data_IF_544098432722
#
_entry.id   IF_544098432722
#
_cell.length_a   1.000
_cell.length_b   1.000
_cell.length_c   1.000
_cell.angle_alpha   90.00
_cell.angle_beta   90.00
_cell.angle_gamma   90.00
#
_symmetry.space_group_name_H-M   'P 1'
#
loop_
_entity.id
_entity.type
_entity.pdbx_description
1 polymer ?
#
# COMPACT_ATOMS: atom_id res chain seq x y z
N UNK A 1 -3.21 -14.47 9.52
CA UNK A 1 -2.03 -13.67 10.23
C UNK A 1 -1.17 -14.38 10.90
N UNK A 2 -0.92 -15.28 9.71
CA UNK A 2 0.66 -16.33 9.77
C UNK A 2 1.52 -16.10 9.18
N UNK A 3 1.98 -15.00 8.31
CA UNK A 3 3.38 -14.69 8.20
C UNK A 3 4.23 -14.16 9.13
N UNK A 4 5.32 -14.71 9.19
CA UNK A 4 6.61 -14.42 10.00
C UNK A 4 6.75 -12.74 10.26
N UNK A 5 6.61 -11.95 9.05
CA UNK A 5 6.59 -10.63 8.76
C UNK A 5 5.94 -9.72 9.36
N UNK A 6 4.81 -10.25 10.61
CA UNK A 6 4.17 -9.25 11.18
C UNK A 6 4.12 -10.42 12.79
N UNK A 7 4.64 -11.02 12.93
CA UNK A 7 5.29 -11.60 14.36
C UNK A 7 5.85 -10.13 15.51
N UNK A 8 6.19 -9.56 14.71
CA UNK A 8 6.95 -8.37 16.00
C UNK A 8 5.49 -7.62 16.38
N UNK A 9 4.21 -7.58 15.58
CA UNK A 9 3.22 -7.06 15.95
C UNK A 9 1.99 -8.00 16.40
N UNK A 10 2.32 -9.50 16.36
CA UNK A 10 1.04 -9.68 16.30
C UNK A 10 0.15 -9.41 17.56
N UNK A 11 0.70 -10.11 18.77
CA UNK A 11 -0.06 -9.71 20.11
C UNK A 11 -0.80 -8.21 19.77
N UNK A 12 0.38 -7.20 19.83
CA UNK A 12 -0.31 -6.01 19.76
C UNK A 12 -1.70 -5.61 18.64
N UNK A 13 -1.98 -6.15 17.41
CA UNK A 13 -2.74 -6.12 16.87
C UNK A 13 -3.49 -7.38 17.15
N UNK A 14 -3.55 -8.01 17.71
CA UNK A 14 -4.76 -8.83 18.66
C UNK A 14 -5.34 -8.20 19.57
N UNK A 15 -4.67 -7.74 20.80
CA UNK A 15 -5.28 -6.80 21.58
C UNK A 15 -6.25 -5.51 21.22
N UNK A 16 -5.66 -5.05 19.85
CA UNK A 16 -5.82 -3.88 19.25
C UNK A 16 -7.69 -4.31 18.61
N UNK A 17 -7.64 -5.43 18.00
CA UNK A 17 -8.76 -5.91 17.47
C UNK A 17 -9.43 -6.13 18.69
N UNK A 18 -9.01 -6.78 19.66
CA UNK A 18 -10.20 -6.91 20.61
C UNK A 18 -10.56 -5.46 21.38
N UNK A 19 -9.95 -4.47 21.85
CA UNK A 19 -10.30 -3.38 21.88
C UNK A 19 -11.37 -2.64 20.90
N UNK A 20 -11.13 -2.87 19.85
CA UNK A 20 -12.21 -2.44 18.15
C UNK A 20 -13.48 -2.89 18.87
N UNK A 21 -13.41 -4.61 19.42
CA UNK A 21 -15.16 -5.38 19.65
C UNK A 21 -15.25 -4.68 20.70
N UNK A 22 -14.59 -3.77 22.03
CA UNK A 22 -15.04 -3.77 23.18
C UNK A 22 -16.89 -2.86 22.71
N UNK A 23 -17.27 -2.60 21.71
CA UNK A 23 -18.27 -1.95 21.79
C UNK A 23 -18.83 -0.27 21.90
N UNK A 24 -17.62 0.49 22.22
CA UNK A 24 -17.37 1.68 22.42
C UNK A 24 -16.93 2.15 20.95
N UNK A 25 -17.43 3.65 20.51
CA UNK A 25 -16.85 4.45 19.51
C UNK A 25 -15.80 4.36 19.30
N UNK A 26 -15.37 4.28 18.35
CA UNK A 26 -13.67 4.40 17.97
C UNK A 26 -13.55 5.61 17.27
N UNK A 27 -12.18 6.42 18.02
CA UNK A 27 -11.59 7.56 17.18
C UNK A 27 -10.39 6.90 16.45
N UNK A 28 -10.76 7.22 14.90
CA UNK A 28 -9.52 6.79 14.02
C UNK A 28 -8.96 8.21 13.69
N UNK A 29 -7.92 8.30 13.42
CA UNK A 29 -7.01 9.86 13.24
C UNK A 29 -5.66 9.63 12.74
N UNK A 30 -5.50 10.88 12.08
CA UNK A 30 -3.82 11.17 11.17
C UNK A 30 -4.21 12.70 11.38
N UNK A 31 -2.87 13.14 12.29
CA UNK A 31 -2.74 14.65 12.78
C UNK A 31 -1.91 15.22 11.71
N UNK A 32 -1.36 14.33 10.86
CA UNK A 32 -0.19 14.63 9.51
C UNK A 32 -0.81 14.28 8.13
N UNK A 33 -2.06 14.65 7.22
CA UNK A 33 -2.53 13.72 6.39
C UNK A 33 -0.73 13.81 5.34
N UNK A 34 -0.79 12.46 4.79
CA UNK A 34 0.34 12.09 4.06
C UNK A 34 -0.46 10.71 3.27
N UNK A 35 -0.08 11.16 2.01
CA UNK A 35 -0.42 9.73 1.10
C UNK A 35 -0.03 8.07 1.61
N UNK A 36 0.88 8.09 2.46
CA UNK A 36 1.18 6.79 3.03
C UNK A 36 -0.04 6.71 4.21
N UNK A 37 0.00 8.01 5.14
CA UNK A 37 -1.32 7.89 6.03
C UNK A 37 -2.51 7.39 5.69
N UNK A 38 -2.48 7.91 4.64
CA UNK A 38 -4.31 7.78 4.26
C UNK A 38 -4.44 6.39 3.54
N UNK A 39 -3.76 5.99 2.97
CA UNK A 39 -3.58 4.23 2.27
C UNK A 39 -3.60 3.29 3.53
N UNK A 40 -2.97 3.67 4.75
CA UNK A 40 -2.67 2.82 6.27
C UNK A 40 -4.10 3.31 6.88
N UNK A 41 -4.50 4.20 6.60
CA UNK A 41 -6.18 4.63 7.48
C UNK A 41 -6.98 4.07 6.54
N UNK A 42 -7.47 3.51 5.62
CA UNK A 42 -8.42 3.05 4.39
C UNK A 42 -8.98 1.76 4.80
N UNK A 43 -7.92 0.78 4.91
CA UNK A 43 -8.29 -1.02 5.67
C UNK A 43 -9.11 -1.03 6.69
N UNK A 44 -8.58 -0.13 7.87
CA UNK A 44 -9.11 0.04 9.12
C UNK A 44 -11.01 0.61 9.08
N UNK A 45 -11.03 1.57 8.46
CA UNK A 45 -12.10 2.58 8.37
C UNK A 45 -13.26 1.01 7.34
N UNK A 46 -12.70 0.49 6.50
CA UNK A 46 -13.40 -0.31 5.63
C UNK A 46 -14.06 -1.68 6.59
N UNK A 47 -12.94 -1.99 7.79
CA UNK A 47 -13.24 -2.88 8.54
C UNK A 47 -13.86 -2.53 9.78
N UNK A 48 -13.96 -1.43 9.68
CA UNK A 48 -15.23 -0.91 10.63
C UNK A 48 -16.55 -0.95 9.58
N UNK A 49 -16.10 -0.61 8.82
CA UNK A 49 -17.59 0.12 8.08
C UNK A 49 -18.49 -1.79 7.44
N UNK A 50 -17.33 -2.49 7.37
CA UNK A 50 -18.05 -4.36 7.19
C UNK A 50 -18.38 -4.62 8.40
N UNK A 51 -17.92 -4.37 9.78
CA UNK A 51 -18.25 -5.02 11.00
C UNK A 51 -19.31 -4.52 11.66
N UNK A 52 -20.00 -3.13 11.06
CA UNK A 52 -20.89 -1.93 11.12
C UNK A 52 -20.24 -1.36 12.59
N UNK A 53 -18.80 -1.40 12.90
CA UNK A 53 -18.32 -1.02 14.31
C UNK A 53 -18.60 1.00 14.27
N UNK A 54 -19.21 1.68 15.55
CA UNK A 54 -19.51 2.89 15.25
C UNK A 54 -17.98 3.41 15.37
N UNK A 55 -17.95 4.44 14.40
CA UNK A 55 -16.42 5.21 14.38
C UNK A 55 -16.68 6.79 14.67
N UNK A 56 -15.31 7.56 14.55
CA UNK A 56 -15.24 9.11 13.98
C UNK A 56 -14.10 8.72 13.21
N UNK A 57 -13.76 9.39 12.03
CA UNK A 57 -12.58 9.61 11.41
C UNK A 57 -12.36 11.29 11.52
N UNK A 58 -11.12 11.28 12.47
CA UNK A 58 -10.26 12.56 12.25
C UNK A 58 -9.06 12.95 11.31
N UNK A 59 -9.32 13.93 10.28
CA UNK A 59 -8.24 14.05 9.46
C UNK A 59 -7.55 15.65 10.38
N UNK A 60 -6.43 16.11 10.40
CA UNK A 60 -6.37 17.36 10.96
C UNK A 60 -4.50 17.19 9.94
N UNK A 61 -5.00 18.61 9.48
CA UNK A 61 -4.05 19.16 8.60
C UNK A 61 -3.40 20.74 9.60
N UNK A 62 -2.80 20.09 10.47
CA UNK A 62 -2.13 21.51 11.46
C UNK A 62 -0.70 21.19 11.83
N UNK A 63 0.38 22.08 12.58
CA UNK A 63 1.49 21.96 12.35
C UNK A 63 1.33 21.24 13.88
N UNK A 64 0.69 20.61 14.93
CA UNK A 64 1.02 19.59 16.17
C UNK A 64 0.43 18.30 15.65
N UNK A 65 1.51 17.79 16.54
CA UNK A 65 0.91 15.94 17.02
C UNK A 65 0.08 16.00 17.42
N UNK A 66 -1.14 16.14 16.85
CA UNK A 66 -2.67 16.07 18.01
C UNK A 66 -2.90 14.57 18.40
N UNK A 67 -1.91 14.15 19.28
CA UNK A 67 -2.75 13.03 20.10
C UNK A 67 -3.44 13.41 21.39
N UNK A 68 -3.15 14.73 21.34
CA UNK A 68 -4.18 16.33 22.19
C UNK A 68 -5.26 16.11 22.17
N UNK A 69 -6.16 15.51 22.58
CA UNK A 69 -7.39 15.66 22.50
C UNK A 69 -8.10 14.74 22.27
N UNK A 70 -7.53 13.31 21.76
CA UNK A 70 -8.18 12.06 21.51
C UNK A 70 -8.90 11.52 22.61
N UNK A 71 -10.13 11.25 22.60
CA UNK A 71 -11.13 10.37 23.30
C UNK A 71 -10.90 8.72 23.43
N UNK A 72 -10.50 7.97 23.73
CA UNK A 72 -10.42 6.49 23.50
C UNK A 72 -11.45 5.84 24.00
N UNK A 73 -11.84 4.60 23.14
CA UNK A 73 -10.61 4.33 22.39
C UNK A 73 -10.21 5.13 21.12
N UNK A 74 -9.12 4.97 20.67
CA UNK A 74 -8.51 5.73 19.67
C UNK A 74 -7.18 5.16 18.72
N UNK A 75 -7.75 5.04 17.71
CA UNK A 75 -6.53 4.31 16.40
C UNK A 75 -5.89 5.65 15.99
N UNK A 76 -4.57 5.66 16.16
CA UNK A 76 -3.51 7.23 15.68
C UNK A 76 -2.76 6.39 14.64
N UNK A 77 -2.89 6.69 13.63
CA UNK A 77 -1.71 6.94 12.14
C UNK A 77 -0.96 7.92 12.73
N UNK A 78 0.57 7.90 13.06
CA UNK A 78 1.21 8.97 12.62
C UNK A 78 2.97 8.61 12.17
N UNK A 79 3.23 8.64 11.32
CA UNK A 79 4.59 8.14 10.86
C UNK A 79 5.59 9.09 11.46
N UNK A 80 5.37 10.00 11.99
CA UNK A 80 6.23 10.58 13.18
C UNK A 80 6.80 10.29 14.04
N UNK A 81 5.77 8.75 14.69
CA UNK A 81 6.17 8.35 15.62
C UNK A 81 6.78 7.21 15.20
N UNK A 82 8.42 6.71 16.11
CA UNK A 82 9.19 5.72 16.23
C UNK A 82 8.27 4.50 15.71
N UNK A 83 7.07 4.29 16.81
CA UNK A 83 7.11 3.14 17.35
C UNK A 83 5.24 2.69 17.06
N UNK A 84 4.95 1.46 17.00
CA UNK A 84 3.73 1.05 16.97
C UNK A 84 3.56 0.23 19.00
N UNK A 85 2.54 1.38 19.05
CA UNK A 85 2.23 0.89 20.56
C UNK A 85 1.02 0.89 20.66
N UNK A 86 0.57 -0.46 22.33
CA UNK A 86 -0.68 -0.12 22.17
C UNK A 86 -0.31 -0.24 24.03
N UNK A 87 -1.59 0.34 24.24
CA UNK A 87 -1.92 1.10 25.76
C UNK A 87 -2.76 0.12 26.63
N UNK A 88 -2.10 -1.10 27.08
CA UNK A 88 -3.56 -2.05 28.16
C UNK A 88 -3.59 -0.68 29.41
N UNK A 89 -3.21 0.12 30.07
CA UNK A 89 -3.53 0.53 31.25
C UNK A 89 -4.02 1.45 30.69
N UNK A 90 -5.26 1.59 30.70
CA UNK A 90 -6.45 2.57 30.39
C UNK A 90 -5.98 3.67 30.58
N UNK A 91 -6.06 4.74 29.46
CA UNK A 91 -6.96 4.26 28.28
C UNK A 91 -6.68 3.63 26.85
N UNK A 92 -7.36 2.71 26.34
CA UNK A 92 -6.97 1.81 25.57
C UNK A 92 -6.47 2.43 24.16
N UNK A 93 -5.20 2.95 23.58
CA UNK A 93 -5.24 3.36 22.27
C UNK A 93 -4.03 2.47 21.42
N UNK A 94 -4.32 2.36 20.57
CA UNK A 94 -3.39 2.06 19.33
C UNK A 94 -2.72 3.21 18.63
N UNK A 95 -1.42 3.22 18.66
CA UNK A 95 -0.31 4.36 17.47
C UNK A 95 0.55 3.46 16.74
N UNK A 96 -0.22 3.52 15.21
CA UNK A 96 0.84 2.97 14.45
C UNK A 96 1.62 4.11 13.69
N UNK A 97 3.14 4.00 13.75
CA UNK A 97 4.20 5.03 13.74
C UNK A 97 4.88 4.68 12.06
N UNK A 98 5.83 4.98 11.89
CA UNK A 98 6.61 4.66 11.19
C UNK A 98 7.28 3.89 10.54
N UNK A 99 6.73 2.31 11.01
CA UNK A 99 6.76 1.18 10.57
C UNK A 99 7.99 0.38 11.51
N UNK A 100 7.73 -0.57 11.47
CA UNK A 100 8.80 -1.76 11.95
C UNK A 100 10.03 -2.68 11.94
N UNK A 101 11.27 -2.69 12.25
CA UNK A 101 11.62 -3.88 11.64
C UNK A 101 10.96 -5.12 11.94
N UNK A 102 11.36 -6.20 10.87
CA UNK A 102 11.28 -7.09 10.82
C UNK A 102 11.99 -8.21 9.85
N UNK A 103 11.81 -9.42 10.19
CA UNK A 103 12.76 -10.47 9.32
C UNK A 103 11.51 -11.08 8.34
N UNK A 104 11.99 -11.26 7.20
CA UNK A 104 11.90 -11.99 5.95
C UNK A 104 12.58 -13.63 5.94
N UNK A 105 11.91 -14.72 5.21
CA UNK A 105 13.10 -15.50 5.18
C UNK A 105 12.92 -16.02 3.35
N UNK A 106 14.01 -15.01 3.36
CA UNK A 106 13.87 -15.28 1.24
C UNK A 106 14.90 -16.50 0.83
N UNK A 107 14.62 -16.91 -0.54
CA UNK A 107 15.51 -17.59 -1.43
C UNK A 107 15.35 -18.97 -0.99
N UNK A 108 16.13 -19.96 -1.77
CA UNK A 108 15.78 -21.69 -1.43
C UNK A 108 16.24 -22.15 -0.12
N UNK A 109 16.89 -21.21 0.67
CA UNK A 109 17.23 -21.53 1.80
C UNK A 109 17.00 -21.02 3.24
N UNK A 110 15.64 -19.72 2.72
CA UNK A 110 15.04 -19.36 3.79
C UNK A 110 16.04 -18.28 4.60
N UNK A 111 17.15 -17.66 3.77
CA UNK A 111 18.38 -17.04 4.47
C UNK A 111 17.23 -15.26 5.38
N UNK A 112 17.39 -15.53 6.18
CA UNK A 112 16.78 -14.48 6.89
C UNK A 112 16.98 -12.94 6.53
N UNK A 113 16.44 -11.90 5.85
CA UNK A 113 16.37 -10.18 5.57
C UNK A 113 16.07 -9.42 6.36
N UNK A 114 16.46 -8.60 7.10
CA UNK A 114 15.82 -7.05 7.68
C UNK A 114 14.80 -6.36 6.54
N UNK A 115 14.08 -5.79 7.15
CA UNK A 115 12.90 -5.01 6.44
C UNK A 115 12.16 -4.12 7.13
N UNK A 116 11.53 -3.60 6.53
CA UNK A 116 10.63 -2.41 7.49
C UNK A 116 9.10 -3.23 7.20
N UNK A 117 8.35 -3.06 8.27
CA UNK A 117 7.33 -3.65 8.15
C UNK A 117 6.34 -2.35 8.20
N UNK A 118 5.63 -1.60 7.10
CA UNK A 118 4.68 -0.64 6.72
C UNK A 118 3.90 -0.08 7.77
N UNK A 119 3.12 1.26 8.23
CA UNK A 119 1.87 1.37 8.94
C UNK A 119 0.80 1.01 7.75
N UNK A 120 0.92 1.03 6.28
CA UNK A 120 -0.11 0.32 5.50
C UNK A 120 -0.56 -1.50 6.19
N UNK A 121 1.09 -2.04 5.52
CA UNK A 121 0.73 -3.38 5.95
C UNK A 121 0.26 -3.51 7.24
N UNK A 122 0.78 -3.22 8.18
CA UNK A 122 0.52 -3.11 9.47
C UNK A 122 -1.28 -3.02 9.89
N UNK A 123 -1.75 -1.74 8.97
CA UNK A 123 -3.43 -1.51 8.85
C UNK A 123 -4.01 -2.62 8.60
N UNK A 124 -3.23 -2.92 7.47
CA UNK A 124 -4.19 -4.27 6.57
C UNK A 124 -4.53 -5.03 7.65
N UNK A 125 -3.08 -5.85 8.17
CA UNK A 125 -3.59 -6.92 9.17
C UNK A 125 -4.41 -6.75 10.11
N UNK A 126 -4.45 -5.68 11.41
CA UNK A 126 -5.60 -5.34 11.90
C UNK A 126 -6.67 -5.13 11.21
N UNK A 127 -7.04 -4.84 9.79
CA UNK A 127 -8.33 -5.09 9.58
C UNK A 127 -8.79 -6.07 8.91
N UNK A 128 -7.74 -7.52 8.34
CA UNK A 128 -8.26 -9.01 8.73
C UNK A 128 -8.52 -9.14 9.79
N UNK A 129 -7.88 -9.23 11.00
CA UNK A 129 -7.88 -9.42 12.27
C UNK A 129 -9.02 -9.24 12.90
N UNK A 130 -10.15 -7.72 12.53
CA UNK A 130 -11.53 -7.12 12.45
C UNK A 130 -12.52 -7.33 11.89
N UNK A 131 -12.32 -7.95 10.05
CA UNK A 131 -13.04 -8.08 9.41
C UNK A 131 -12.55 -8.99 8.31
N UNK A 132 -12.35 -10.39 9.05
CA UNK A 132 -11.40 -11.63 8.16
C UNK A 132 -12.88 -11.88 6.75
N UNK A 133 -13.57 -11.50 6.66
CA UNK A 133 -14.76 -11.73 5.69
C UNK A 133 -15.02 -10.58 4.91
N UNK A 134 -14.63 -9.16 5.45
CA UNK A 134 -15.30 -8.12 5.10
C UNK A 134 -14.96 -7.55 3.69
N UNK A 135 -16.17 -7.25 3.00
CA UNK A 135 -16.36 -7.04 1.64
C UNK A 135 -15.07 -5.69 1.22
N UNK A 136 -15.14 -5.01 1.92
CA UNK A 136 -14.37 -3.92 1.41
C UNK A 136 -12.95 -3.72 1.65
N UNK A 137 -12.62 -4.92 3.12
CA UNK A 137 -11.32 -5.19 3.17
C UNK A 137 -10.63 -5.62 2.29
N UNK A 138 -11.11 -6.99 2.05
CA UNK A 138 -11.07 -7.61 0.33
C UNK A 138 -10.33 -6.96 -0.60
N UNK A 139 -11.71 -6.12 -0.66
CA UNK A 139 -11.27 -5.14 -2.17
C UNK A 139 -10.25 -4.41 -1.99
N UNK A 140 -9.84 -4.30 -0.90
CA UNK A 140 -8.65 -3.19 -0.60
C UNK A 140 -7.30 -3.89 -0.16
N UNK A 141 -7.19 -5.60 -0.32
CA UNK A 141 -6.01 -6.24 -0.02
C UNK A 141 -5.10 -5.89 -1.13
N UNK A 142 -4.87 -5.55 -2.30
CA UNK A 142 -3.62 -5.45 -3.05
C UNK A 142 -3.02 -3.86 -2.62
N UNK A 143 -3.35 -3.36 -2.20
CA UNK A 143 -3.08 -2.05 -1.65
C UNK A 143 -2.04 -2.48 -0.41
N UNK A 144 -2.15 -3.50 0.12
CA UNK A 144 -1.48 -3.62 0.90
C UNK A 144 0.15 -4.12 0.90
N UNK A 145 0.83 -3.78 0.06
CA UNK A 145 2.43 -3.37 -0.41
C UNK A 145 2.67 -2.41 -0.66
N UNK A 146 1.59 -1.57 -0.90
CA UNK A 146 2.26 0.14 -1.36
C UNK A 146 2.71 1.17 -0.56
N UNK A 147 2.75 0.85 0.99
CA UNK A 147 3.36 1.38 1.95
C UNK A 147 4.61 1.23 1.74
N UNK A 148 5.15 -0.34 1.37
CA UNK A 148 6.23 -0.80 0.94
C UNK A 148 7.17 0.38 0.09
N UNK A 149 6.08 -0.15 -1.04
CA UNK A 149 6.70 0.69 -2.25
C UNK A 149 6.67 2.14 -2.20
N UNK A 150 6.01 3.13 -1.39
CA UNK A 150 6.02 4.08 -1.53
C UNK A 150 7.70 4.50 -0.57
N UNK A 151 7.94 3.61 0.51
CA UNK A 151 8.95 3.80 1.22
C UNK A 151 10.46 3.96 0.68
N UNK A 152 11.58 4.44 1.47
CA UNK A 152 12.80 4.52 0.55
C UNK A 152 13.81 3.26 0.48
N UNK A 153 13.06 2.16 1.12
CA UNK A 153 13.52 0.91 1.40
C UNK A 153 14.07 0.33 -0.12
N UNK A 154 12.64 0.39 -0.77
CA UNK A 154 12.63 0.39 -2.31
C UNK A 154 13.43 0.43 -2.87
N UNK A 155 14.78 1.73 -2.90
CA UNK A 155 15.34 2.55 -3.47
C UNK A 155 16.69 1.43 -3.46
N UNK A 156 16.79 0.23 -2.51
CA UNK A 156 18.11 0.02 -2.27
C UNK A 156 17.61 -1.23 -3.40
N UNK A 157 19.03 -2.30 -2.97
CA UNK A 157 18.99 -3.16 -4.34
C UNK A 157 17.83 -4.39 -4.26
N UNK A 158 17.02 -4.49 -2.93
CA UNK A 158 15.73 -4.89 -3.20
C UNK A 158 15.22 -4.51 -1.64
N UNK A 159 13.48 -4.44 -1.73
CA UNK A 159 12.79 -4.41 -0.20
C UNK A 159 12.16 -6.02 0.38
N UNK A 160 13.01 -6.99 1.04
CA UNK A 160 12.49 -7.92 1.00
C UNK A 160 10.84 -8.57 1.76
N UNK A 161 10.14 -7.31 2.47
CA UNK A 161 9.31 -6.88 3.27
C UNK A 161 8.52 -6.85 1.52
N UNK A 162 8.48 -6.30 1.25
CA UNK A 162 7.94 -5.74 -0.62
C UNK A 162 7.59 -7.21 -1.51
N UNK A 163 8.84 -7.68 -1.18
CA UNK A 163 8.64 -9.05 -2.11
C UNK A 163 7.87 -10.16 -1.23
N UNK A 164 7.72 -10.10 -0.19
CA UNK A 164 7.58 -11.58 0.59
C UNK A 164 5.99 -10.95 0.16
N UNK A 165 5.78 -9.88 0.54
CA UNK A 165 4.43 -9.47 0.89
C UNK A 165 3.68 -9.73 -0.37
N UNK A 166 4.45 -9.37 -1.62
CA UNK A 166 4.07 -9.21 -2.86
C UNK A 166 4.20 -10.60 -3.51
N UNK A 167 4.98 -11.66 -3.26
CA UNK A 167 4.38 -13.76 -3.00
C UNK A 167 3.24 -13.98 -2.46
N UNK A 168 3.41 -12.95 -1.51
CA UNK A 168 1.88 -14.14 -0.34
C UNK A 168 0.74 -13.44 -0.93
N UNK A 169 0.29 -12.03 -1.58
CA UNK A 169 -0.43 -11.60 -2.81
C UNK A 169 -0.66 -12.29 -3.61
N UNK A 170 0.06 -12.64 -4.74
CA UNK A 170 0.32 -13.51 -5.61
C UNK A 170 -0.10 -15.00 -5.53
N UNK A 171 0.42 -15.44 -4.47
CA UNK A 171 0.38 -17.02 -3.89
C UNK A 171 -1.18 -17.03 -3.40
N UNK A 172 -1.77 -16.03 -2.97
CA UNK A 172 -3.80 -16.11 -2.61
C UNK A 172 -4.01 -15.74 -3.76
N UNK A 173 -3.92 -15.51 -4.58
CA UNK A 173 -4.47 -15.02 -5.87
C UNK A 173 -5.46 -13.48 -6.19
N UNK A 174 -4.76 -12.57 -5.21
CA UNK A 174 -5.33 -11.11 -4.39
C UNK A 174 -4.43 -10.23 -5.62
N UNK A 175 -3.35 -10.71 -6.31
CA UNK A 175 -2.70 -9.58 -7.71
C UNK A 175 -2.13 -10.88 -8.32
N UNK A 176 -1.95 -10.27 -9.59
CA UNK A 176 -0.80 -10.78 -10.78
C UNK A 176 -0.17 -10.01 -10.64
N UNK A 177 1.35 -10.70 -11.16
CA UNK A 177 2.90 -9.98 -11.29
C UNK A 177 3.05 -10.11 -12.58
N UNK A 178 3.32 -8.83 -13.57
CA UNK A 178 2.94 -8.78 -14.99
C UNK A 178 3.78 -7.88 -15.69
N UNK A 179 4.63 -8.35 -17.13
CA UNK A 179 5.36 -7.42 -17.18
C UNK A 179 4.47 -6.41 -17.61
N UNK A 180 5.12 -4.96 -18.17
CA UNK A 180 4.87 -3.69 -18.64
C UNK A 180 4.22 -3.51 -19.69
N UNK A 181 4.13 -4.76 -20.81
CA UNK A 181 2.91 -4.89 -21.91
C UNK A 181 1.69 -5.30 -21.45
N UNK A 182 1.53 -6.13 -20.50
CA UNK A 182 0.57 -6.66 -20.01
C UNK A 182 -0.39 -5.90 -18.88
N UNK A 183 -0.16 -5.04 -18.82
CA UNK A 183 -0.69 -3.63 -18.14
C UNK A 183 -1.62 -3.20 -19.12
N UNK A 184 -3.01 -2.76 -18.80
CA UNK A 184 -4.12 -2.37 -19.62
C UNK A 184 -3.68 -0.54 -20.42
N UNK A 185 -3.98 -0.26 -18.89
CA UNK A 185 -3.54 1.24 -19.09
C UNK A 185 -2.51 1.85 -18.09
N UNK A 186 -1.06 1.35 -18.16
CA UNK A 186 0.12 1.93 -17.63
C UNK A 186 0.47 3.31 -17.29
N UNK A 187 0.63 3.96 -16.53
CA UNK A 187 0.94 5.49 -15.91
C UNK A 187 1.78 5.85 -16.54
N UNK A 188 1.71 6.98 -17.77
CA UNK A 188 2.87 7.50 -18.80
C UNK A 188 3.82 8.36 -17.58
N UNK A 189 3.41 8.95 -16.24
CA UNK A 189 4.14 9.32 -15.39
C UNK A 189 5.19 8.92 -14.81
N UNK A 190 5.32 7.50 -14.66
CA UNK A 190 5.78 6.29 -14.14
C UNK A 190 6.97 6.29 -15.07
N UNK A 191 6.48 6.23 -16.28
CA UNK A 191 7.76 5.83 -16.79
C UNK A 191 7.92 6.71 -18.22
N UNK A 192 8.40 7.93 -17.67
CA UNK A 192 8.88 9.14 -18.87
C UNK A 192 9.26 8.58 -20.26
N UNK A 193 10.58 7.88 -20.14
CA UNK A 193 11.03 7.14 -20.91
C UNK A 193 10.85 6.50 -22.11
N UNK A 194 9.45 5.41 -22.12
CA UNK A 194 8.91 4.82 -22.41
C UNK A 194 7.96 5.46 -23.82
N UNK A 195 8.57 5.10 -25.04
CA UNK A 195 8.02 5.64 -25.90
C UNK A 195 6.27 4.72 -26.00
N UNK A 196 5.17 5.60 -25.99
CA UNK A 196 3.52 4.79 -25.87
C UNK A 196 3.30 4.29 -27.85
N UNK A 197 4.35 4.78 -28.77
CA UNK A 197 3.98 3.92 -29.95
C UNK A 197 4.32 2.41 -29.77
N UNK A 198 6.09 2.64 -29.17
CA UNK A 198 6.86 1.13 -29.31
C UNK A 198 5.83 0.47 -28.36
N UNK A 199 5.50 0.87 -27.36
CA UNK A 199 4.59 0.42 -26.40
C UNK A 199 3.40 -0.81 -26.78
N UNK A 200 2.73 0.27 -27.18
CA UNK A 200 1.92 -0.48 -28.53
C UNK A 200 2.33 -1.01 -29.25
N UNK A 201 2.96 -0.98 -30.22
CA UNK A 201 3.47 -2.17 -30.60
C UNK A 201 3.64 -3.30 -30.49
N UNK A 202 4.50 -3.35 -29.30
CA UNK A 202 4.66 -4.03 -28.33
C UNK A 202 3.44 -5.41 -28.13
N UNK A 203 2.51 -4.56 -27.51
CA UNK A 203 1.32 -4.70 -26.89
C UNK A 203 0.63 -5.66 -27.62
N UNK A 204 0.70 -5.63 -29.27
CA UNK A 204 0.05 -6.18 -30.18
C UNK A 204 0.46 -7.31 -30.62
N UNK A 205 1.76 -7.41 -30.31
CA UNK A 205 2.59 -8.78 -30.64
C UNK A 205 2.62 -9.53 -30.09
N UNK A 206 2.18 -9.51 -28.50
CA UNK A 206 2.77 -9.75 -27.21
C UNK A 206 2.04 -11.33 -27.31
N UNK A 207 1.21 -12.00 -27.16
CA UNK A 207 1.00 -13.39 -27.39
C UNK A 207 1.37 -13.78 -28.14
N UNK A 208 1.88 -13.55 -29.16
CA UNK A 208 2.93 -14.32 -30.16
C UNK A 208 4.57 -14.37 -30.02
N UNK A 209 4.99 -13.59 -28.92
CA UNK A 209 6.24 -13.92 -28.92
C UNK A 209 6.75 -14.91 -27.40
N UNK A 210 7.30 -15.69 -27.62
CA UNK A 210 8.04 -16.69 -26.83
C UNK A 210 8.71 -16.03 -25.79
N UNK A 211 9.27 -16.91 -24.81
CA UNK A 211 10.18 -16.00 -23.35
C UNK A 211 11.23 -15.41 -23.56
N UNK A 212 12.13 -15.47 -24.82
CA UNK A 212 12.83 -14.42 -25.23
C UNK A 212 12.77 -13.55 -25.95
N UNK A 213 11.97 -13.79 -27.09
CA UNK A 213 10.67 -12.57 -27.59
C UNK A 213 10.38 -11.53 -26.44
N UNK A 214 9.62 -12.05 -25.42
CA UNK A 214 9.52 -10.90 -24.65
C UNK A 214 10.57 -10.36 -23.64
N UNK A 215 11.48 -10.90 -23.72
CA UNK A 215 12.70 -10.69 -23.27
C UNK A 215 13.43 -9.41 -23.35
N UNK A 216 13.75 -9.94 -24.51
CA UNK A 216 13.79 -8.77 -25.59
C UNK A 216 13.13 -7.58 -26.22
N UNK A 217 11.84 -7.84 -26.22
CA UNK A 217 10.81 -6.64 -26.32
C UNK A 217 10.92 -5.80 -25.03
N UNK A 218 10.70 -5.92 -24.20
CA UNK A 218 10.35 -5.21 -22.20
C UNK A 218 12.17 -4.37 -22.27
N UNK A 219 12.72 -5.66 -22.54
CA UNK A 219 14.12 -5.03 -22.49
C UNK A 219 14.27 -3.36 -23.60
N UNK A 220 14.37 -3.67 -24.81
CA UNK A 220 14.16 -2.50 -25.63
C UNK A 220 13.17 -1.40 -25.25
N UNK A 221 12.13 -1.32 -24.48
CA UNK A 221 11.30 -0.61 -24.31
C UNK A 221 11.91 0.04 -23.24
N UNK A 222 12.67 -0.90 -21.70
CA UNK A 222 12.78 -0.20 -21.04
C UNK A 222 14.53 0.38 -21.19
N UNK A 223 15.16 -0.22 -21.81
CA UNK A 223 16.37 0.65 -22.49
C UNK A 223 16.46 1.90 -22.40
N UNK A 224 15.60 2.83 -22.93
CA UNK A 224 15.84 4.51 -22.80
C UNK A 224 15.57 4.98 -21.06
N UNK A 225 15.56 4.09 -20.17
CA UNK A 225 15.49 4.77 -18.88
C UNK A 225 16.63 3.88 -18.02
N UNK A 226 17.82 3.34 -18.88
CA UNK A 226 18.81 3.00 -18.13
C UNK A 226 19.95 4.17 -17.83
N UNK A 227 19.76 5.04 -18.40
CA UNK A 227 21.03 6.32 -18.54
C UNK A 227 20.46 7.76 -17.66
N UNK A 228 19.18 7.24 -16.83
CA UNK A 228 18.46 8.75 -15.79
C UNK A 228 18.91 7.71 -14.33
N UNK A 229 18.98 9.25 -14.01
CA UNK A 229 19.76 8.55 -12.44
C UNK A 229 18.37 8.17 -11.26
N UNK A 230 17.01 8.70 -11.62
CA UNK A 230 15.79 7.76 -11.21
C UNK A 230 14.61 7.32 -12.36
N UNK A 231 14.23 6.29 -11.74
CA UNK A 231 14.08 5.64 -10.34
C UNK A 231 15.28 4.70 -10.12
N UNK A 232 15.43 4.03 -9.26
CA UNK A 232 17.00 3.37 -8.23
C UNK A 232 16.52 1.87 -9.17
N UNK A 233 17.48 1.37 -9.49
CA UNK A 233 17.48 -0.01 -10.27
C UNK A 233 16.73 -0.72 -9.93
N UNK A 234 16.02 -1.20 -8.55
CA UNK A 234 15.19 -2.04 -8.10
C UNK A 234 13.78 -1.78 -8.39
N UNK A 235 13.15 -0.42 -8.24
CA UNK A 235 12.02 0.30 -8.59
C UNK A 235 12.34 0.18 -9.92
N UNK A 236 13.32 0.14 -10.87
CA UNK A 236 13.11 0.56 -12.41
C UNK A 236 12.91 -1.76 -13.31
N UNK A 237 12.64 -2.08 -12.01
CA UNK A 237 12.91 -3.83 -12.63
C UNK A 237 11.47 -3.67 -12.61
N UNK A 238 10.79 -3.14 -10.94
CA UNK A 238 9.47 -3.53 -11.00
C UNK A 238 8.80 -2.80 -11.77
N UNK A 239 9.17 -1.30 -12.33
CA UNK A 239 7.81 -1.04 -13.44
C UNK A 239 7.90 -1.46 -14.51
N UNK A 240 8.88 -2.19 -14.91
CA UNK A 240 9.22 -3.05 -16.51
C UNK A 240 9.15 -4.39 -16.64
N UNK A 241 9.12 -4.99 -15.48
CA UNK A 241 9.02 -6.69 -15.23
C UNK A 241 8.22 -6.78 -13.95
N UNK A 242 7.86 -6.36 -13.38
CA UNK A 242 6.94 -7.23 -11.66
C UNK A 242 5.71 -5.52 -11.94
N UNK A 243 4.98 -4.94 -12.67
CA UNK A 243 4.09 -4.46 -12.66
C UNK A 243 3.12 -5.23 -11.80
N UNK A 244 2.60 -4.80 -10.88
CA UNK A 244 1.25 -5.46 -10.23
C UNK A 244 -0.01 -4.98 -10.24
N UNK A 245 -0.64 -5.78 -10.69
CA UNK A 245 -2.11 -5.92 -11.06
C UNK A 245 -2.86 -6.33 -10.67
N UNK A 246 -4.30 -6.18 -10.71
CA UNK A 246 -5.03 -6.55 -9.40
C UNK A 246 -6.14 -7.05 -10.07
N UNK A 247 -7.62 -7.51 -10.10
CA UNK A 247 -8.11 -7.50 -10.93
C UNK A 247 -9.29 -6.67 -10.80
N UNK A 248 -10.12 -6.42 -12.10
CA UNK A 248 -10.64 -4.66 -12.46
C UNK A 248 -9.04 -3.62 -12.36
N UNK A 249 -8.13 -3.53 -12.15
CA UNK A 249 -7.59 -2.57 -12.36
C UNK A 249 -6.94 -2.26 -13.66
N UNK A 250 -6.66 -1.08 -14.36
CA UNK A 250 -6.60 -1.06 -15.71
C UNK A 250 -5.11 -0.36 -15.62
N UNK A 251 -5.12 -0.06 -14.70
CA UNK A 251 -3.02 0.77 -14.15
C UNK A 251 -2.62 0.03 -12.87
N UNK A 252 -1.37 -0.53 -12.96
CA UNK A 252 -0.15 -0.74 -12.44
C UNK A 252 -0.33 -0.60 -10.84
N UNK A 253 -0.42 -0.71 -9.69
CA UNK A 253 -0.56 -0.43 -8.18
C UNK A 253 0.87 1.25 -8.47
N UNK A 254 1.84 0.64 -9.22
CA UNK A 254 2.53 1.96 -9.68
C UNK A 254 1.75 3.02 -10.09
N UNK A 255 1.19 2.58 -11.32
CA UNK A 255 -0.07 4.00 -11.64
C UNK A 255 -1.06 4.36 -10.62
N UNK A 256 -1.61 3.47 -9.62
CA UNK A 256 -2.43 3.91 -9.25
C UNK A 256 -2.03 4.71 -7.76
N UNK A 257 -0.72 4.23 -7.24
CA UNK A 257 0.46 5.69 -6.44
C UNK A 257 -0.03 6.51 -6.77
N UNK A 258 0.77 6.71 -8.22
CA UNK A 258 1.17 8.11 -8.90
C UNK A 258 -0.15 9.11 -9.14
N UNK A 259 -1.32 8.42 -9.50
CA UNK A 259 -2.79 8.99 -9.89
C UNK A 259 -2.91 9.52 -8.26
N UNK A 260 -3.29 8.76 -7.09
CA UNK A 260 -3.57 8.97 -5.56
C UNK A 260 -2.13 10.26 -5.30
N UNK A 261 -1.27 10.65 -5.30
CA UNK A 261 -0.22 11.22 -5.13
C UNK A 261 -0.48 12.45 -5.66
N UNK A 262 -1.23 12.96 -6.97
CA UNK A 262 -1.60 13.92 -7.72
C UNK A 262 -2.43 14.84 -7.02
N UNK A 263 -3.70 14.05 -5.92
CA UNK A 263 -4.34 14.74 -5.37
C UNK A 263 -3.86 15.53 -4.80
N UNK A 264 -2.57 15.53 -3.60
CA UNK A 264 -1.91 16.26 -2.67
C UNK A 264 -1.63 17.70 -3.49
N UNK A 265 -1.63 17.71 -4.59
CA UNK A 265 -1.17 18.92 -5.87
C UNK A 265 -2.34 19.25 -6.26
N UNK A 266 -3.91 18.93 -5.77
CA UNK A 266 -4.73 19.21 -6.38
C UNK A 266 -5.90 20.22 -5.66
N UNK A 267 -5.70 19.56 -4.72
CA UNK A 267 -6.24 20.21 -3.17
C UNK A 267 -6.01 20.02 -1.96
N UNK A 268 -6.59 21.01 -0.89
CA UNK A 268 -5.73 21.07 0.60
C UNK A 268 -5.20 19.17 1.14
N UNK A 269 -4.75 19.04 1.59
CA UNK A 269 -4.23 17.72 2.26
C UNK A 269 -5.37 16.87 2.94
N UNK A 270 -5.70 17.38 3.83
CA UNK A 270 -7.20 16.60 4.53
C UNK A 270 -8.01 16.38 3.81
N UNK A 271 -8.64 17.03 2.86
CA UNK A 271 -9.48 16.81 1.50
C UNK A 271 -8.74 15.91 0.58
N UNK A 272 -7.62 15.42 0.30
CA UNK A 272 -6.83 14.89 -0.53
C UNK A 272 -6.95 13.53 -0.03
N UNK A 273 -6.43 13.72 1.78
CA UNK A 273 -6.78 12.27 2.26
C UNK A 273 -8.04 11.77 2.25
N UNK A 274 -9.10 12.56 2.92
CA UNK A 274 -10.51 12.19 2.51
C UNK A 274 -10.71 11.36 1.33
N UNK A 275 -10.52 12.00 0.30
CA UNK A 275 -10.91 11.60 -1.05
C UNK A 275 -10.20 10.26 -1.91
N UNK A 276 -9.29 10.11 -1.05
CA UNK A 276 -8.55 9.52 -1.28
C UNK A 276 -8.85 7.87 -0.63
N UNK A 277 -9.15 7.93 0.78
CA UNK A 277 -10.08 6.81 1.66
C UNK A 277 -10.96 6.09 1.25
N UNK A 278 -12.16 7.48 0.87
CA UNK A 278 -13.69 6.85 0.30
C UNK A 278 -13.44 6.51 -1.12
N UNK A 279 -12.53 6.64 -1.72
CA UNK A 279 -12.15 5.76 -2.97
C UNK A 279 -11.46 4.60 -3.11
N UNK A 280 -10.45 4.69 -1.81
CA UNK A 280 -10.12 3.21 -1.55
C UNK A 280 -11.49 1.96 -0.94
N UNK A 281 -11.96 2.78 0.01
CA UNK A 281 -13.15 1.55 0.51
C UNK A 281 -14.34 1.60 -0.11
N UNK A 282 -14.90 2.61 -1.21
CA UNK A 282 -15.67 2.52 -2.26
C UNK A 282 -15.31 1.30 -3.40
N UNK A 283 -14.26 1.76 -3.89
CA UNK A 283 -13.68 0.96 -5.21
C UNK A 283 -12.80 0.41 -5.24
N UNK A 284 -11.76 0.52 -4.28
CA UNK A 284 -10.40 -0.16 -4.16
C UNK A 284 -9.62 -0.08 -5.16
N UNK A 285 -9.86 1.03 -6.06
CA UNK A 285 -8.79 1.41 -6.64
C UNK A 285 -8.93 3.26 -6.95
N UNK A 286 -8.29 3.40 -7.45
CA UNK A 286 -8.09 5.38 -7.25
C UNK A 286 -8.11 5.43 -8.89
N UNK A 287 -8.85 6.43 -9.53
CA UNK A 287 -9.62 6.93 -10.97
C UNK A 287 -8.95 7.89 -10.90
N UNK A 288 -8.17 8.44 -12.31
CA UNK A 288 -7.89 9.55 -12.69
C UNK A 288 -9.10 10.71 -12.03
N UNK A 289 -8.60 11.72 -11.42
CA UNK A 289 -9.89 12.36 -11.51
C UNK A 289 -10.01 13.63 -13.01
N UNK A 290 -11.17 13.15 -13.96
CA UNK A 290 -11.35 14.25 -14.85
C UNK A 290 -10.94 15.26 -14.29
N UNK A 291 -10.03 16.21 -14.90
CA UNK A 291 -9.55 17.84 -15.04
C UNK A 291 -11.61 18.26 -15.56
N UNK A 292 -12.13 18.50 -14.74
CA UNK A 292 -13.07 19.60 -14.22
C UNK A 292 -12.79 21.54 -15.17
#
# INVERSE_FOLDING_TARGET
>A
MDEEIFSPVAEILRSAASMVHSGKRITLSTPNPTLSCSIAMAPLEAAFLDEGIPYRRIITNGPETKSVGLFSPFILIDPSIEEVSFTENNPTALVIGGGITTTSYMGQHGKPRNGILTPTAISHALAQLISPSGKRVRRMRPWLISGNWIHPSMDTTYDPVYTTLRDLLEDEGTISVVPLPEVPSPEKSNRPWVNADDLEAVKERWQYLDAEGRARAVSHIMRPGLVLSSPSTSRFEELGWHCILAPSWDSDLAGQIRIASSLWKAVDKDKAAGKLIDMLISKGLVLPTLSE
#
